data_IF_249224980263
#
_entry.id   IF_249224980263
#
_cell.length_a   1.000
_cell.length_b   1.000
_cell.length_c   1.000
_cell.angle_alpha   90.00
_cell.angle_beta   90.00
_cell.angle_gamma   90.00
#
_symmetry.space_group_name_H-M   'P 1'
#
loop_
_entity.id
_entity.type
_entity.pdbx_description
1 polymer ?
#
# COMPACT_ATOMS: atom_id res chain seq x y z
N UNK A 1 -4.17 26.86 -27.12
CA UNK A 1 -3.67 26.29 -27.99
C UNK A 1 -2.48 26.70 -28.18
N UNK A 2 -1.75 26.05 -27.25
CA UNK A 2 0.30 26.83 -26.82
C UNK A 2 1.33 25.79 -28.17
N UNK A 3 1.25 26.52 -29.33
CA UNK A 3 2.30 25.54 -30.21
C UNK A 3 3.79 25.69 -29.88
N UNK A 4 4.11 26.66 -28.23
CA UNK A 4 5.37 26.77 -28.11
C UNK A 4 5.87 25.11 -26.99
N UNK A 5 4.87 24.02 -27.40
CA UNK A 5 5.34 22.92 -26.36
C UNK A 5 6.01 22.14 -27.65
N UNK A 6 6.04 22.30 -29.04
CA UNK A 6 6.55 21.08 -29.88
C UNK A 6 7.89 21.64 -30.40
N UNK A 7 9.20 22.02 -29.65
CA UNK A 7 9.94 21.94 -29.57
C UNK A 7 10.98 20.99 -29.01
N UNK A 8 11.42 19.51 -29.18
CA UNK A 8 11.99 18.81 -28.23
C UNK A 8 12.97 19.41 -27.46
N UNK A 9 12.65 19.37 -26.75
CA UNK A 9 13.97 19.89 -25.45
C UNK A 9 14.46 19.06 -24.97
N UNK A 10 15.90 19.38 -24.91
CA UNK A 10 16.99 18.02 -24.06
C UNK A 10 16.94 17.65 -22.83
N UNK A 11 16.30 15.85 -22.08
CA UNK A 11 16.28 15.88 -21.23
C UNK A 11 17.20 15.17 -20.63
N UNK A 12 17.46 15.63 -19.45
CA UNK A 12 18.85 15.21 -18.84
C UNK A 12 18.22 14.84 -17.53
N UNK A 13 18.71 13.48 -16.96
CA UNK A 13 18.05 12.87 -15.76
C UNK A 13 18.25 13.41 -14.22
N UNK A 14 20.01 13.98 -14.30
CA UNK A 14 20.07 15.09 -12.96
C UNK A 14 20.50 16.19 -13.08
N UNK A 15 20.65 17.17 -12.29
CA UNK A 15 21.09 18.59 -12.29
C UNK A 15 22.72 18.33 -12.28
N UNK A 16 23.34 17.29 -11.18
CA UNK A 16 24.70 16.91 -11.24
C UNK A 16 25.53 16.27 -12.57
N UNK A 17 24.39 15.77 -13.93
CA UNK A 17 24.60 15.34 -14.46
C UNK A 17 25.23 16.83 -15.60
N UNK A 18 24.47 17.94 -15.44
CA UNK A 18 24.56 18.48 -16.46
C UNK A 18 25.81 19.67 -16.02
N UNK A 19 25.73 19.13 -14.38
CA UNK A 19 27.35 20.29 -13.82
C UNK A 19 28.76 19.45 -14.03
N UNK A 20 28.24 18.26 -14.34
CA UNK A 20 29.49 16.87 -15.02
C UNK A 20 29.86 17.08 -16.35
N UNK A 21 28.79 17.54 -16.72
CA UNK A 21 29.10 17.70 -18.31
C UNK A 21 29.79 19.05 -18.73
N UNK A 22 29.00 20.15 -17.84
CA UNK A 22 29.71 21.52 -18.47
C UNK A 22 31.25 21.12 -17.33
N UNK A 23 31.72 20.39 -16.42
CA UNK A 23 33.05 20.31 -15.97
C UNK A 23 33.93 19.40 -17.10
N UNK A 24 33.12 18.40 -18.15
CA UNK A 24 34.18 17.91 -18.96
C UNK A 24 33.86 18.55 -20.11
N UNK A 25 32.94 18.69 -20.52
CA UNK A 25 33.43 20.31 -21.47
C UNK A 25 34.47 21.08 -21.51
N UNK A 26 34.48 21.48 -20.05
CA UNK A 26 35.14 23.14 -19.44
C UNK A 26 36.88 22.55 -19.69
N UNK A 27 37.07 21.06 -19.22
CA UNK A 27 38.48 20.55 -19.21
C UNK A 27 38.74 19.97 -20.50
N UNK A 28 38.28 19.26 -21.38
CA UNK A 28 38.21 19.49 -22.58
C UNK A 28 38.77 20.33 -23.16
N UNK A 29 37.71 21.31 -23.39
CA UNK A 29 38.40 22.70 -24.37
C UNK A 29 39.73 23.72 -24.05
N UNK A 30 39.97 23.74 -22.29
CA UNK A 30 40.88 24.12 -21.51
C UNK A 30 41.94 23.18 -22.44
N UNK A 31 41.97 21.74 -21.85
CA UNK A 31 43.02 21.04 -22.74
C UNK A 31 43.21 21.32 -24.42
N UNK A 32 42.77 21.45 -25.40
CA UNK A 32 42.54 21.50 -26.24
C UNK A 32 43.43 22.86 -26.46
N UNK A 33 43.08 23.60 -25.69
CA UNK A 33 43.42 25.16 -25.88
C UNK A 33 45.18 25.21 -25.66
N UNK A 34 45.29 24.52 -24.27
CA UNK A 34 47.07 24.35 -23.67
C UNK A 34 47.45 24.00 -24.88
N UNK A 35 46.97 22.78 -25.59
CA UNK A 35 47.74 21.82 -26.51
C UNK A 35 48.32 23.25 -27.89
N UNK A 36 46.95 23.98 -27.99
CA UNK A 36 47.37 24.74 -29.66
C UNK A 36 48.45 25.90 -29.01
N UNK A 37 47.97 26.40 -27.69
CA UNK A 37 49.17 27.57 -27.54
C UNK A 37 50.61 26.84 -27.30
N UNK A 38 50.82 25.77 -26.33
CA UNK A 38 51.87 25.21 -27.25
C UNK A 38 52.94 25.08 -28.54
N UNK A 39 51.26 24.62 -29.05
CA UNK A 39 52.41 24.30 -30.62
C UNK A 39 52.31 25.24 -31.38
N UNK A 40 52.01 26.49 -30.96
CA UNK A 40 52.21 28.19 -31.98
C UNK A 40 52.77 29.24 -30.77
N UNK A 41 53.34 29.07 -30.27
CA UNK A 41 54.02 29.28 -28.98
C UNK A 41 53.34 31.15 -28.80
N UNK A 42 52.23 31.21 -28.61
CA UNK A 42 51.52 32.23 -28.00
C UNK A 42 51.56 32.67 -26.37
N UNK A 43 52.51 32.15 -25.84
CA UNK A 43 52.47 32.27 -24.29
C UNK A 43 52.08 34.09 -23.68
N UNK A 44 52.40 34.79 -24.16
CA UNK A 44 52.05 36.31 -23.80
C UNK A 44 50.63 36.27 -24.06
N UNK A 45 49.61 35.58 -24.34
CA UNK A 45 48.27 35.97 -25.25
C UNK A 45 47.49 34.95 -24.39
N UNK A 46 48.63 33.79 -23.59
CA UNK A 46 47.72 32.77 -22.86
C UNK A 46 46.39 33.15 -22.05
N UNK A 47 46.60 34.22 -20.96
CA UNK A 47 45.80 34.44 -19.33
C UNK A 47 44.57 35.05 -20.43
N UNK A 48 44.83 35.85 -21.67
CA UNK A 48 43.59 36.67 -22.08
C UNK A 48 42.82 35.34 -22.87
N UNK A 49 43.50 34.51 -23.32
CA UNK A 49 42.53 33.74 -24.32
C UNK A 49 41.96 32.59 -23.33
N UNK A 50 42.39 32.15 -22.33
CA UNK A 50 41.86 31.26 -20.78
C UNK A 50 40.57 31.86 -20.98
N UNK A 51 40.83 33.42 -20.24
CA UNK A 51 39.58 34.33 -20.33
C UNK A 51 38.39 33.85 -20.71
N UNK A 52 38.60 34.33 -22.29
CA UNK A 52 38.12 34.19 -23.07
C UNK A 52 36.82 32.72 -23.15
N UNK A 53 38.31 31.89 -23.46
CA UNK A 53 37.20 30.76 -22.96
C UNK A 53 36.52 30.20 -22.47
N UNK A 54 36.64 30.39 -21.40
CA UNK A 54 35.97 30.73 -19.91
C UNK A 54 34.57 31.36 -20.08
N UNK A 55 34.63 32.92 -20.76
CA UNK A 55 33.34 33.17 -20.87
C UNK A 55 32.76 32.37 -22.03
N UNK A 56 33.35 31.95 -23.53
CA UNK A 56 32.45 31.46 -23.95
C UNK A 56 31.71 30.32 -23.58
N UNK A 57 32.42 29.05 -22.56
CA UNK A 57 31.92 28.39 -22.21
C UNK A 57 30.69 28.07 -21.55
N UNK A 58 30.67 29.55 -20.67
CA UNK A 58 29.96 30.02 -19.62
C UNK A 58 28.58 30.58 -20.33
N UNK A 59 28.93 31.08 -21.20
CA UNK A 59 27.94 31.89 -22.45
C UNK A 59 26.96 30.67 -22.99
N UNK A 60 27.81 29.37 -23.64
CA UNK A 60 27.05 28.55 -24.52
C UNK A 60 26.21 27.74 -23.06
N UNK A 61 26.84 27.76 -22.07
CA UNK A 61 25.59 26.51 -20.97
C UNK A 61 24.76 27.52 -20.75
N UNK A 62 24.91 28.85 -20.57
CA UNK A 62 23.72 29.69 -20.15
C UNK A 62 22.58 29.85 -21.30
N UNK A 63 23.18 29.78 -22.60
CA UNK A 63 22.28 30.00 -23.96
C UNK A 63 21.55 28.36 -24.29
N UNK A 64 22.28 27.55 -23.36
CA UNK A 64 21.63 25.99 -23.65
C UNK A 64 20.41 25.74 -22.54
N UNK A 65 20.28 26.15 -21.58
CA UNK A 65 19.67 25.98 -20.14
C UNK A 65 18.37 26.44 -20.72
N UNK A 66 17.90 27.03 -21.29
CA UNK A 66 16.10 27.34 -21.60
C UNK A 66 15.49 26.48 -22.75
N UNK A 67 16.66 25.26 -23.42
CA UNK A 67 16.04 24.49 -23.75
C UNK A 67 16.92 22.85 -23.34
N UNK A 68 16.97 22.65 -22.05
CA UNK A 68 16.89 22.02 -21.14
C UNK A 68 16.03 21.43 -20.51
N UNK A 69 15.46 20.47 -20.17
CA UNK A 69 14.49 19.47 -19.08
C UNK A 69 15.46 19.02 -17.80
N UNK A 70 15.28 19.13 -16.65
CA UNK A 70 16.10 17.77 -15.68
C UNK A 70 14.43 17.47 -15.34
N UNK A 71 14.38 16.21 -15.78
CA UNK A 71 13.62 14.98 -14.54
C UNK A 71 12.15 15.50 -15.00
N UNK A 72 11.77 16.11 -16.26
CA UNK A 72 10.34 16.38 -16.71
C UNK A 72 9.69 17.80 -16.61
N UNK A 73 10.77 18.58 -15.68
CA UNK A 73 10.83 20.04 -15.79
C UNK A 73 11.75 20.92 -16.58
N UNK A 74 11.39 22.18 -16.85
CA UNK A 74 12.24 22.84 -17.27
C UNK A 74 13.15 23.55 -16.45
N UNK A 75 14.33 23.41 -17.05
CA UNK A 75 15.71 24.26 -15.96
C UNK A 75 15.30 25.81 -15.35
N UNK A 76 14.46 26.55 -15.99
CA UNK A 76 14.23 27.50 -15.44
C UNK A 76 13.73 27.76 -14.36
N UNK A 77 12.02 26.64 -14.10
CA UNK A 77 11.79 26.19 -13.40
C UNK A 77 11.99 25.96 -12.10
N UNK A 78 13.48 25.44 -11.99
CA UNK A 78 14.30 24.35 -11.35
C UNK A 78 15.32 25.97 -10.34
N UNK A 79 15.61 26.91 -10.62
CA UNK A 79 16.36 28.27 -9.98
C UNK A 79 15.90 28.79 -9.34
N UNK A 80 14.10 28.64 -9.16
CA UNK A 80 13.49 29.30 -8.43
C UNK A 80 13.29 28.51 -7.12
N UNK A 81 13.40 27.32 -6.94
CA UNK A 81 13.18 26.15 -5.57
C UNK A 81 14.65 25.29 -5.32
N UNK A 82 15.44 25.98 -4.92
CA UNK A 82 16.82 25.01 -4.48
C UNK A 82 16.56 24.01 -3.86
N UNK A 83 15.78 23.15 -3.51
CA UNK A 83 15.31 22.06 -3.20
C UNK A 83 14.38 21.38 -3.46
N UNK A 84 14.66 20.81 -4.61
CA UNK A 84 13.58 19.89 -5.43
C UNK A 84 14.03 18.38 -4.99
N UNK A 85 13.35 17.91 -4.44
CA UNK A 85 13.26 16.62 -3.75
C UNK A 85 13.31 15.70 -5.19
N UNK A 86 14.81 14.32 -5.75
CA UNK A 86 15.40 13.59 -6.61
C UNK A 86 13.76 12.83 -6.76
N UNK A 87 13.49 12.68 -8.13
CA UNK A 87 12.55 11.86 -8.70
C UNK A 87 12.41 10.46 -8.13
N UNK A 88 12.00 9.68 -7.87
CA UNK A 88 12.04 8.53 -6.94
C UNK A 88 11.37 8.09 -8.13
N UNK A 89 11.78 6.94 -9.07
CA UNK A 89 11.45 6.43 -10.32
C UNK A 89 10.64 4.51 -9.60
N UNK A 90 11.38 4.58 -8.74
CA UNK A 90 11.31 3.35 -8.38
C UNK A 90 9.51 3.18 -7.70
N UNK A 91 9.47 4.48 -6.95
CA UNK A 91 8.13 5.14 -6.38
C UNK A 91 7.13 5.35 -7.51
N UNK A 92 7.83 5.66 -8.52
CA UNK A 92 6.64 5.70 -9.62
C UNK A 92 6.48 4.41 -10.34
N UNK A 93 7.43 3.48 -10.52
CA UNK A 93 7.27 2.33 -11.22
C UNK A 93 6.34 1.72 -9.93
N UNK A 94 6.09 1.31 -8.72
CA UNK A 94 5.25 1.27 -7.80
C UNK A 94 4.16 1.70 -7.90
N UNK A 95 4.32 2.77 -7.88
CA UNK A 95 2.54 3.18 -8.21
C UNK A 95 1.55 2.90 -9.64
N UNK A 96 2.32 2.98 -10.39
CA UNK A 96 1.91 2.15 -11.68
C UNK A 96 1.68 0.15 -11.33
N UNK A 97 2.57 -0.25 -11.09
CA UNK A 97 2.30 -1.94 -10.30
C UNK A 97 1.26 -1.38 -9.35
N UNK A 98 1.19 -1.11 -8.46
CA UNK A 98 -0.02 -0.60 -7.31
C UNK A 98 -2.13 -0.36 -8.22
N UNK A 99 -1.43 0.39 -9.41
CA UNK A 99 -2.97 0.97 -10.48
C UNK A 99 -3.16 -0.14 -11.13
N UNK A 100 -2.10 -1.39 -11.52
CA UNK A 100 -2.70 -2.12 -12.35
C UNK A 100 -3.24 -3.38 -11.39
N UNK A 101 -2.06 -3.81 -10.21
CA UNK A 101 -3.39 -4.74 -8.93
C UNK A 101 -4.18 -4.30 -8.91
N UNK A 102 -4.69 -3.13 -8.44
CA UNK A 102 -5.98 -2.42 -7.75
C UNK A 102 -6.97 -3.21 -9.31
N UNK A 103 -6.78 -2.56 -10.61
CA UNK A 103 -7.34 -2.96 -11.40
C UNK A 103 -8.00 -4.49 -11.51
N UNK A 104 -6.74 -4.87 -11.27
CA UNK A 104 -7.10 -6.99 -11.27
C UNK A 104 -8.05 -6.67 -9.92
N UNK A 105 -7.91 -6.52 -9.30
CA UNK A 105 -8.53 -6.87 -8.06
C UNK A 105 -9.90 -6.54 -7.87
N UNK A 106 -10.34 -5.13 -8.60
CA UNK A 106 -11.61 -4.93 -9.20
C UNK A 106 -12.35 -5.66 -9.77
N UNK A 107 -11.79 -6.14 -10.94
CA UNK A 107 -12.51 -7.00 -11.77
C UNK A 107 -12.65 -8.38 -11.47
N UNK A 108 -11.50 -9.20 -10.47
CA UNK A 108 -11.73 -10.21 -9.98
C UNK A 108 -12.82 -10.22 -8.28
N UNK A 109 -13.01 -8.73 -8.01
CA UNK A 109 -14.05 -9.07 -6.81
C UNK A 109 -15.59 -8.88 -7.80
N UNK A 110 -15.38 -8.39 -8.85
CA UNK A 110 -16.59 -8.43 -10.12
C UNK A 110 -17.11 -9.25 -10.28
N UNK A 111 -16.22 -10.64 -10.53
CA UNK A 111 -16.32 -11.59 -11.03
C UNK A 111 -16.99 -12.84 -10.28
N UNK A 112 -16.09 -12.46 -8.64
CA UNK A 112 -16.63 -13.34 -7.67
C UNK A 112 -18.05 -12.74 -7.02
N UNK A 113 -18.48 -11.18 -6.90
CA UNK A 113 -19.48 -11.00 -6.81
C UNK A 113 -20.75 -11.29 -7.89
N UNK A 114 -20.37 -11.95 -9.06
CA UNK A 114 -20.85 -12.36 -10.14
C UNK A 114 -21.19 -13.68 -10.01
N UNK A 115 -20.23 -14.75 -10.02
CA UNK A 115 -20.32 -16.08 -10.40
C UNK A 115 -20.62 -16.58 -8.90
N UNK A 116 -20.02 -15.96 -7.68
CA UNK A 116 -19.87 -17.49 -6.61
C UNK A 116 -21.57 -17.45 -5.75
N UNK A 117 -22.07 -16.61 -5.87
CA UNK A 117 -23.25 -16.77 -5.01
C UNK A 117 -24.39 -17.65 -6.19
N UNK A 118 -24.52 -17.46 -7.68
CA UNK A 118 -24.74 -18.11 -8.55
C UNK A 118 -24.50 -19.71 -8.08
N UNK A 119 -23.13 -20.11 -8.21
CA UNK A 119 -22.89 -21.16 -7.76
C UNK A 119 -22.95 -22.03 -6.26
N UNK A 120 -22.85 -21.17 -5.52
CA UNK A 120 -23.01 -21.45 -4.25
C UNK A 120 -24.48 -21.81 -3.80
N UNK A 121 -25.82 -20.88 -4.79
CA UNK A 121 -26.83 -21.19 -4.84
C UNK A 121 -27.56 -22.59 -5.54
N UNK A 122 -26.80 -22.85 -6.65
CA UNK A 122 -26.81 -24.56 -7.04
C UNK A 122 -26.27 -25.50 -6.50
N UNK A 123 -25.29 -25.29 -6.07
CA UNK A 123 -24.71 -26.30 -4.96
C UNK A 123 -25.61 -26.48 -3.82
N UNK A 124 -26.39 -25.28 -3.24
CA UNK A 124 -27.12 -25.43 -1.91
C UNK A 124 -28.64 -26.28 -2.07
N UNK A 125 -29.40 -25.46 -3.93
CA UNK A 125 -30.50 -25.89 -4.30
C UNK A 125 -30.74 -27.66 -4.45
N UNK A 126 -29.05 -28.02 -4.84
CA UNK A 126 -28.94 -29.71 -5.36
C UNK A 126 -28.93 -30.20 -4.46
N UNK A 127 -28.09 -29.60 -3.32
CA UNK A 127 -28.11 -30.28 -1.66
C UNK A 127 -29.79 -30.61 -1.44
N UNK A 128 -30.47 -29.80 -0.74
CA UNK A 128 -31.96 -29.45 -0.51
C UNK A 128 -32.92 -30.71 -1.44
N UNK A 129 -32.08 -30.50 -2.45
CA UNK A 129 -33.33 -31.68 -3.23
C UNK A 129 -33.02 -33.10 -2.82
N UNK A 130 -31.66 -33.25 -3.19
CA UNK A 130 -31.27 -34.46 -2.50
C UNK A 130 -31.40 -35.06 -1.47
N UNK A 131 -31.52 -34.23 -0.23
CA UNK A 131 -31.92 -34.55 1.28
C UNK A 131 -33.65 -34.72 0.61
N UNK A 132 -34.30 -34.05 -0.02
CA UNK A 132 -36.03 -33.87 0.08
C UNK A 132 -36.02 -35.41 -0.38
N UNK A 133 -35.54 -35.53 -1.81
CA UNK A 133 -35.42 -37.14 -2.22
C UNK A 133 -35.19 -38.57 -1.41
N UNK A 134 -34.34 -38.66 -0.33
CA UNK A 134 -34.12 -39.18 0.50
C UNK A 134 -34.93 -38.99 1.37
N UNK A 135 -35.80 -37.83 2.00
CA UNK A 135 -36.52 -37.89 3.41
C UNK A 135 -37.68 -38.78 2.79
N UNK A 136 -38.06 -39.71 3.59
CA UNK A 136 -39.24 -40.63 3.07
C UNK A 136 -40.48 -39.74 4.06
N UNK A 137 -41.33 -39.67 3.09
CA UNK A 137 -42.22 -39.20 3.53
C UNK A 137 -42.98 -39.68 4.79
N UNK A 138 -43.04 -39.35 5.65
CA UNK A 138 -43.74 -40.01 7.21
C UNK A 138 -45.02 -39.86 7.33
N UNK A 139 -46.03 -40.00 6.07
CA UNK A 139 -47.34 -40.34 6.30
C UNK A 139 -47.29 -40.74 7.45
N UNK A 140 -47.94 -40.37 8.92
CA UNK A 140 -48.10 -41.32 9.93
C UNK A 140 -49.71 -40.91 10.06
N UNK A 141 -50.63 -41.92 9.99
CA UNK A 141 -52.03 -41.64 10.35
C UNK A 141 -52.45 -40.79 11.39
N UNK A 142 -52.93 -39.53 11.30
CA UNK A 142 -52.70 -38.67 12.30
C UNK A 142 -53.96 -39.10 13.83
N UNK A 143 -53.72 -40.53 13.58
CA UNK A 143 -55.36 -40.88 14.94
C UNK A 143 -54.69 -41.40 15.76
N UNK A 144 -52.99 -41.59 16.35
CA UNK A 144 -53.00 -42.53 17.48
C UNK A 144 -51.87 -41.73 18.14
N UNK A 145 -51.46 -40.45 17.29
CA UNK A 145 -49.97 -39.64 18.12
C UNK A 145 -50.29 -38.93 18.96
N UNK A 146 -51.50 -38.36 19.61
CA UNK A 146 -51.79 -37.60 20.33
C UNK A 146 -51.69 -37.30 22.04
N UNK A 147 -51.25 -38.68 22.52
CA UNK A 147 -51.38 -38.88 23.75
C UNK A 147 -50.12 -39.44 24.20
N UNK A 148 -49.26 -39.90 23.12
CA UNK A 148 -47.84 -40.57 23.81
C UNK A 148 -46.58 -39.12 23.57
N UNK A 149 -46.85 -38.26 22.51
CA UNK A 149 -46.26 -37.03 23.18
C UNK A 149 -46.35 -36.25 23.80
N UNK A 150 -47.55 -35.79 24.42
CA UNK A 150 -47.83 -35.11 25.41
C UNK A 150 -46.57 -35.69 26.49
N UNK A 151 -47.00 -37.02 27.35
CA UNK A 151 -46.39 -37.70 28.15
C UNK A 151 -44.55 -37.32 28.09
N UNK A 152 -43.82 -37.85 26.71
CA UNK A 152 -42.34 -37.15 26.60
C UNK A 152 -42.33 -36.10 26.56
N UNK A 153 -43.23 -34.71 26.25
CA UNK A 153 -42.83 -33.62 25.99
C UNK A 153 -43.11 -33.46 27.58
N UNK A 154 -43.82 -33.59 28.54
CA UNK A 154 -44.00 -33.53 30.01
C UNK A 154 -42.35 -33.61 30.70
N UNK A 155 -42.44 -35.08 30.42
CA UNK A 155 -40.98 -35.61 31.04
C UNK A 155 -39.50 -34.95 30.80
N UNK A 156 -39.39 -34.36 29.48
CA UNK A 156 -38.30 -33.62 29.19
C UNK A 156 -38.52 -31.94 29.84
N UNK A 157 -39.35 -31.87 29.96
CA UNK A 157 -39.85 -29.97 30.63
C UNK A 157 -39.49 -30.51 32.64
N UNK A 158 -39.42 -31.31 32.64
CA UNK A 158 -39.16 -31.67 34.51
C UNK A 158 -37.61 -31.71 34.38
N UNK A 159 -37.16 -32.64 33.64
CA UNK A 159 -35.67 -32.45 33.54
C UNK A 159 -34.81 -31.24 33.26
N UNK A 160 -35.48 -30.25 32.66
CA UNK A 160 -35.18 -29.69 31.97
C UNK A 160 -35.35 -28.16 33.64
N UNK A 161 -36.34 -28.27 34.00
CA UNK A 161 -36.26 -27.81 35.21
C UNK A 161 -35.44 -27.94 36.49
N UNK A 162 -35.25 -29.33 36.58
CA UNK A 162 -34.19 -29.69 37.36
C UNK A 162 -33.33 -29.48 36.83
N UNK A 163 -32.38 -29.63 36.12
CA UNK A 163 -31.26 -28.67 35.52
C UNK A 163 -31.26 -27.46 35.73
N UNK A 164 -32.12 -26.84 35.50
CA UNK A 164 -32.20 -25.25 36.23
C UNK A 164 -31.85 -25.16 37.72
N UNK A 165 -33.07 -25.75 38.06
CA UNK A 165 -33.11 -25.51 39.84
C UNK A 165 -30.90 -26.28 40.23
N UNK A 166 -30.82 -27.16 39.48
CA UNK A 166 -29.29 -27.33 40.35
C UNK A 166 -28.12 -26.62 39.70
N UNK A 167 -28.69 -25.58 38.76
CA UNK A 167 -27.41 -24.95 38.05
C UNK A 167 -27.84 -23.75 38.68
N UNK A 168 -28.75 -23.24 39.54
CA UNK A 168 -29.08 -22.63 40.43
C UNK A 168 -28.59 -22.28 41.39
N UNK A 169 -28.45 -23.89 42.44
CA UNK A 169 -28.33 -24.42 43.70
C UNK A 169 -26.39 -24.39 43.37
N UNK A 170 -25.71 -24.73 42.42
CA UNK A 170 -24.86 -24.22 42.27
C UNK A 170 -24.35 -22.77 42.48
N UNK A 171 -24.79 -21.73 42.12
CA UNK A 171 -24.20 -20.81 41.72
C UNK A 171 -24.38 -20.13 43.05
N UNK A 172 -25.17 -20.34 43.78
CA UNK A 172 -25.75 -20.21 45.08
C UNK A 172 -24.63 -20.32 45.82
N UNK A 173 -23.75 -21.38 46.37
CA UNK A 173 -22.99 -22.47 46.70
C UNK A 173 -21.48 -21.65 46.45
N UNK A 174 -21.46 -20.99 45.15
CA UNK A 174 -20.12 -20.07 44.69
C UNK A 174 -20.19 -19.10 45.14
N UNK A 175 -21.30 -18.30 45.28
CA UNK A 175 -21.24 -16.74 45.74
C UNK A 175 -21.27 -16.78 47.29
N UNK A 176 -21.92 -18.04 47.86
CA UNK A 176 -21.41 -18.34 49.33
C UNK A 176 -19.58 -18.55 49.22
N UNK A 177 -19.13 -19.36 48.64
CA UNK A 177 -17.60 -19.91 48.72
C UNK A 177 -16.65 -18.38 48.46
N UNK A 178 -17.58 -17.93 47.35
CA UNK A 178 -16.73 -16.15 47.34
C UNK A 178 -16.85 -15.39 48.45
N UNK A 179 -17.75 -15.29 49.22
CA UNK A 179 -18.03 -14.23 50.24
C UNK A 179 -17.28 -15.02 51.81
N UNK A 180 -16.47 -16.12 52.11
CA UNK A 180 -15.30 -16.54 52.82
C UNK A 180 -14.42 -15.72 52.86
N UNK A 181 -14.18 -15.01 53.86
CA UNK A 181 -12.63 -14.15 54.17
C UNK A 181 -11.72 -14.91 54.17
N UNK A 182 -10.70 -14.26 53.40
CA UNK A 182 -9.23 -14.43 52.56
C UNK A 182 -8.70 -14.96 54.37
N UNK A 183 -8.48 -15.78 55.08
CA UNK A 183 -7.39 -15.66 55.97
C UNK A 183 -5.62 -15.78 54.86
N UNK A 184 -5.45 -14.65 55.22
CA UNK A 184 -4.04 -14.41 53.95
C UNK A 184 -4.17 -13.15 53.49
N UNK A 185 -2.90 -12.28 54.59
CA UNK A 185 -2.07 -11.37 54.31
C UNK A 185 -3.18 -9.88 53.96
N UNK A 186 -2.64 -9.03 55.34
CA UNK A 186 -2.05 -7.37 54.99
C UNK A 186 -2.08 -6.76 55.92
N UNK A 187 -0.42 -6.48 56.51
CA UNK A 187 0.15 -5.17 57.21
C UNK A 187 0.08 -5.91 58.92
N UNK A 188 1.36 -5.69 58.97
CA UNK A 188 2.43 -5.52 60.47
C UNK A 188 2.94 -4.25 59.81
N UNK A 189 2.43 -3.20 59.92
CA UNK A 189 3.15 -1.76 60.05
C UNK A 189 4.66 -1.48 61.37
N UNK A 190 5.58 -2.00 60.83
CA UNK A 190 6.32 -1.80 62.04
C UNK A 190 6.60 -0.01 61.37
N UNK A 191 6.53 0.84 62.62
CA UNK A 191 7.16 2.04 63.32
C UNK A 191 6.78 2.00 64.66
N UNK A 192 7.62 2.44 65.49
CA UNK A 192 8.37 2.89 66.85
C UNK A 192 8.32 1.51 67.89
#
# INVERSE_FOLDING_TARGET
MDSREDMPRVSVDTVQDWQRLRSNCKNAALAHLQAQIGATSLGGEQDALLSHMNQFIDLSFSTAQPNLRVNGHNFEALNDKGDMEPFDEALDRRIWSLADTRLQWHRRIAETRRNVPLELGTSISSILDQQRANDPVIMEPLDDLGVEVLLKTGESLQQIQEAISKTSALFEELDQALNFPIIGDSKADLSL
#
